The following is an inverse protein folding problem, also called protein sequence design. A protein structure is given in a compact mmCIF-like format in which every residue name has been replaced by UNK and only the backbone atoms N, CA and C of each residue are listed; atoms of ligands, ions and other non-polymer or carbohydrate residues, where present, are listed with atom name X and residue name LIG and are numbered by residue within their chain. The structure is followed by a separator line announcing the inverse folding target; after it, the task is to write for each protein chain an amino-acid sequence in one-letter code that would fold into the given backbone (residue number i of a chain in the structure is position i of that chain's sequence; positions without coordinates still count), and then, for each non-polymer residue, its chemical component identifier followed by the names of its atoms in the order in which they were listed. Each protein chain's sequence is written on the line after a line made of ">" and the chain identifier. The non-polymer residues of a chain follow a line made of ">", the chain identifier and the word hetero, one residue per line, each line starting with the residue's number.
data_IF_483266164794
#
_entry.id   IF_483266164794
#
_cell.length_a   1.000
_cell.length_b   1.000
_cell.length_c   1.000
_cell.angle_alpha   90.00
_cell.angle_beta   90.00
_cell.angle_gamma   90.00
#
_symmetry.space_group_name_H-M   'P 1'
#
loop_
_entity.id
_entity.type
_entity.pdbx_description
1 polymer ?
#
# COMPACT_ATOMS: atom_id res chain seq x y z
N UNK A 1 0.56 19.85 -27.38
CA UNK A 1 1.47 20.18 -26.09
C UNK A 1 0.09 20.99 -25.79
N UNK A 2 -0.65 19.81 -24.83
CA UNK A 2 -2.13 20.82 -24.12
C UNK A 2 -1.89 21.08 -23.37
N UNK A 3 -1.93 22.43 -22.46
CA UNK A 3 -1.56 22.80 -21.46
C UNK A 3 -2.10 22.26 -19.98
N UNK A 4 -0.98 22.24 -18.83
CA UNK A 4 -0.90 21.19 -17.43
C UNK A 4 -1.40 22.11 -16.15
N UNK A 5 -2.14 23.44 -16.95
CA UNK A 5 -1.50 24.32 -16.11
C UNK A 5 -3.44 24.67 -14.84
N UNK A 6 -4.47 23.45 -15.12
CA UNK A 6 -5.09 23.18 -14.33
C UNK A 6 -5.24 22.30 -13.21
N UNK A 7 -4.10 21.15 -12.71
CA UNK A 7 -4.74 20.75 -11.62
C UNK A 7 -3.54 20.81 -10.32
N UNK A 8 -3.97 21.88 -10.19
CA UNK A 8 -3.06 22.82 -8.99
C UNK A 8 -4.31 23.19 -7.69
N UNK A 9 -5.58 23.38 -7.99
CA UNK A 9 -6.70 24.56 -7.53
C UNK A 9 -6.89 23.55 -6.23
N UNK A 10 -6.59 22.08 -5.90
CA UNK A 10 -7.11 21.08 -5.21
C UNK A 10 -6.42 20.79 -3.90
N UNK A 11 -5.21 21.44 -4.10
CA UNK A 11 -4.17 20.85 -3.21
C UNK A 11 -4.07 21.61 -1.75
N UNK A 12 -4.32 21.52 -0.58
CA UNK A 12 -4.06 21.82 0.61
C UNK A 12 -2.60 21.74 0.95
N UNK A 13 -1.96 22.52 1.30
CA UNK A 13 -0.67 22.28 1.86
C UNK A 13 -0.83 22.99 3.70
N UNK A 14 -1.01 21.56 4.17
CA UNK A 14 -1.10 22.48 5.68
C UNK A 14 0.44 22.83 6.45
N UNK A 15 0.76 23.53 7.11
CA UNK A 15 1.52 24.37 8.25
C UNK A 15 1.30 24.22 8.73
N UNK A 16 1.85 23.27 10.05
CA UNK A 16 1.70 23.06 11.51
C UNK A 16 1.26 24.02 12.44
N UNK A 17 0.50 24.88 12.83
CA UNK A 17 0.72 25.41 14.38
C UNK A 17 -0.70 24.85 15.01
N UNK A 18 -0.36 24.96 16.35
CA UNK A 18 -1.23 23.88 17.04
C UNK A 18 -2.66 24.83 17.54
N UNK A 19 -3.58 24.58 17.78
CA UNK A 19 -4.73 25.14 18.25
C UNK A 19 -5.76 24.10 18.66
N UNK A 20 -6.03 24.12 20.42
CA UNK A 20 -6.29 23.15 21.11
C UNK A 20 -8.22 23.44 21.19
N UNK A 21 -9.26 22.73 21.14
CA UNK A 21 -10.42 22.68 21.81
C UNK A 21 -11.42 21.23 21.76
N UNK A 22 -11.69 21.50 23.42
CA UNK A 22 -12.21 20.21 23.95
C UNK A 22 -13.73 20.64 24.01
N UNK A 23 -14.67 19.48 23.88
CA UNK A 23 -16.09 19.48 24.36
C UNK A 23 -16.54 17.74 23.60
N UNK A 24 -16.67 16.94 24.36
CA UNK A 24 -18.19 16.44 25.29
C UNK A 24 -19.62 15.90 25.02
N UNK A 25 -19.88 14.85 24.50
CA UNK A 25 -21.18 14.16 25.64
C UNK A 25 -22.18 14.07 25.12
N UNK A 26 -22.59 12.99 24.46
CA UNK A 26 -23.63 12.06 25.43
C UNK A 26 -24.65 10.89 24.20
N UNK A 27 -24.82 10.40 24.93
CA UNK A 27 -25.43 8.41 24.52
C UNK A 27 -27.06 8.60 24.24
N UNK A 28 -27.31 7.83 23.77
CA UNK A 28 -29.21 7.47 23.85
C UNK A 28 -29.11 6.09 23.03
N UNK A 29 -29.61 5.04 23.98
CA UNK A 29 -30.52 4.05 24.46
C UNK A 29 -31.29 3.89 22.88
N UNK A 30 -32.35 2.90 22.56
CA UNK A 30 -32.12 1.32 23.16
C UNK A 30 -33.63 0.76 22.65
N UNK A 31 -33.84 -0.59 21.92
CA UNK A 31 -34.55 -0.82 21.86
C UNK A 31 -34.71 -3.01 20.87
N UNK A 32 -35.22 -3.42 21.75
CA UNK A 32 -35.69 -5.02 20.96
C UNK A 32 -36.81 -5.02 20.33
N UNK A 33 -36.65 -6.43 19.89
CA UNK A 33 -37.85 -6.98 19.22
C UNK A 33 -37.48 -8.81 18.77
N UNK A 34 -38.30 -9.41 19.80
CA UNK A 34 -38.31 -10.51 20.00
C UNK A 34 -39.44 -11.17 18.74
N UNK A 35 -39.68 -12.28 17.74
CA UNK A 35 -40.34 -13.20 17.30
C UNK A 35 -40.38 -14.32 17.42
N UNK A 36 -41.30 -15.14 17.85
CA UNK A 36 -41.49 -16.86 18.16
C UNK A 36 -43.08 -17.10 17.43
N UNK A 37 -42.90 -18.14 16.90
CA UNK A 37 -44.01 -18.89 16.45
C UNK A 37 -43.83 -20.37 16.47
N UNK A 38 -44.53 -20.85 16.95
CA UNK A 38 -44.61 -22.60 17.45
C UNK A 38 -45.18 -23.16 16.46
N UNK A 39 -45.50 -24.84 16.10
CA UNK A 39 -46.07 -25.38 16.90
C UNK A 39 -46.32 -26.56 16.40
N UNK A 40 -46.58 -27.17 17.31
CA UNK A 40 -46.45 -29.07 17.72
C UNK A 40 -47.18 -30.06 16.54
N UNK A 41 -47.28 -30.75 16.36
CA UNK A 41 -47.67 -32.49 17.15
C UNK A 41 -47.27 -33.84 16.73
N UNK A 42 -46.92 -34.42 17.28
CA UNK A 42 -47.35 -36.36 17.83
C UNK A 42 -48.40 -37.33 16.67
N UNK A 43 -47.13 -38.49 16.29
CA UNK A 43 -47.56 -39.09 17.45
C UNK A 43 -47.00 -40.60 16.52
N UNK A 44 -46.78 -42.56 17.47
CA UNK A 44 -47.04 -43.08 17.36
C UNK A 44 -45.65 -44.34 17.71
N UNK A 45 -46.05 -45.39 18.33
CA UNK A 45 -45.22 -46.12 18.49
C UNK A 45 -45.39 -47.48 18.04
N UNK A 46 -44.14 -48.64 18.03
CA UNK A 46 -44.38 -50.02 18.66
C UNK A 46 -43.24 -50.45 17.64
N UNK A 47 -42.44 -51.12 18.94
CA UNK A 47 -41.51 -52.45 18.83
C UNK A 47 -40.81 -53.01 18.06
N UNK A 48 -39.87 -53.47 17.93
CA UNK A 48 -38.77 -54.71 18.09
C UNK A 48 -37.66 -54.37 16.89
N UNK A 49 -36.41 -55.09 17.09
CA UNK A 49 -35.55 -56.09 16.55
C UNK A 49 -34.35 -55.64 16.17
N UNK A 50 -33.04 -55.68 15.97
CA UNK A 50 -31.87 -56.44 15.19
C UNK A 50 -31.23 -55.29 14.12
N UNK A 51 -30.33 -55.13 14.24
CA UNK A 51 -28.65 -55.29 13.58
C UNK A 51 -28.97 -54.85 12.60
N UNK A 52 -27.69 -53.28 12.28
CA UNK A 52 -27.21 -52.95 11.36
C UNK A 52 -26.40 -51.91 11.90
N UNK A 53 -25.09 -52.03 11.76
CA UNK A 53 -24.12 -50.97 11.98
C UNK A 53 -24.32 -49.93 10.70
N UNK A 54 -24.72 -48.93 11.34
CA UNK A 54 -24.37 -47.84 10.34
C UNK A 54 -22.83 -47.30 9.88
N UNK A 55 -22.47 -47.38 8.86
CA UNK A 55 -21.27 -46.98 8.06
C UNK A 55 -21.32 -45.57 8.59
N UNK A 56 -20.46 -45.07 8.85
CA UNK A 56 -19.90 -43.21 8.67
C UNK A 56 -20.62 -43.46 7.27
N UNK A 57 -21.25 -42.46 6.81
CA UNK A 57 -21.01 -41.72 5.61
C UNK A 57 -19.25 -40.99 5.42
N UNK A 58 -18.96 -41.85 4.33
CA UNK A 58 -17.56 -41.51 3.94
C UNK A 58 -18.45 -39.72 3.30
N UNK A 59 -17.90 -38.62 3.57
CA UNK A 59 -17.68 -37.49 3.00
C UNK A 59 -16.76 -37.32 2.01
N UNK A 60 -17.84 -37.51 1.02
CA UNK A 60 -16.91 -37.33 -0.78
C UNK A 60 -16.17 -36.13 -1.00
N UNK A 61 -16.71 -35.01 0.19
CA UNK A 61 -16.19 -34.08 0.09
C UNK A 61 -14.20 -33.56 0.30
N UNK A 62 -14.12 -34.32 1.31
CA UNK A 62 -12.62 -34.62 1.47
C UNK A 62 -11.87 -35.15 0.50
N UNK A 63 -12.23 -36.00 -0.73
CA UNK A 63 -11.47 -36.41 -2.21
C UNK A 63 -11.69 -35.38 -3.20
N UNK A 64 -12.33 -34.13 -3.40
CA UNK A 64 -11.95 -33.41 -4.09
C UNK A 64 -11.23 -32.39 -3.84
N UNK A 65 -10.16 -31.70 -4.77
CA UNK A 65 -9.29 -30.66 -4.39
C UNK A 65 -10.25 -29.28 -3.58
N UNK A 66 -9.69 -29.02 -2.78
CA UNK A 66 -10.32 -28.05 -1.93
C UNK A 66 -9.41 -27.06 -2.29
N UNK A 67 -9.89 -25.80 -3.03
CA UNK A 67 -9.64 -24.41 -2.80
C UNK A 67 -9.10 -24.24 -4.01
N UNK A 68 -8.84 -24.87 -5.21
CA UNK A 68 -8.13 -23.79 -6.50
C UNK A 68 -9.10 -22.68 -6.85
N UNK A 69 -9.50 -22.28 -6.78
CA UNK A 69 -11.05 -21.56 -7.23
C UNK A 69 -11.36 -20.37 -6.35
N UNK A 70 -11.11 -20.55 -4.99
CA UNK A 70 -11.12 -19.43 -4.49
C UNK A 70 -9.92 -18.80 -3.46
N UNK A 71 -8.89 -19.28 -3.92
CA UNK A 71 -7.27 -19.36 -3.38
C UNK A 71 -7.45 -18.22 -4.68
N UNK A 72 -7.23 -18.72 -6.05
CA UNK A 72 -7.45 -17.74 -7.37
C UNK A 72 -8.55 -16.20 -7.31
N UNK A 73 -9.10 -16.67 -6.97
CA UNK A 73 -10.29 -15.74 -6.63
C UNK A 73 -9.54 -14.43 -6.16
N UNK A 74 -9.46 -15.12 -4.73
CA UNK A 74 -8.84 -13.82 -3.62
C UNK A 74 -6.98 -13.36 -4.58
N UNK A 75 -6.53 -14.10 -5.21
CA UNK A 75 -5.08 -14.20 -5.28
C UNK A 75 -5.28 -12.41 -6.45
N UNK A 76 -6.30 -13.28 -7.26
CA UNK A 76 -6.50 -12.02 -8.75
C UNK A 76 -6.97 -10.57 -7.96
N UNK A 77 -8.10 -10.70 -6.78
CA UNK A 77 -8.45 -9.43 -6.16
C UNK A 77 -7.45 -9.17 -5.65
N UNK A 78 -6.94 -9.63 -4.77
CA UNK A 78 -5.31 -8.29 -4.36
C UNK A 78 -4.48 -8.32 -5.09
N UNK A 79 -4.01 -8.73 -6.79
CA UNK A 79 -3.54 -8.02 -7.50
C UNK A 79 -4.13 -6.90 -8.17
N UNK A 80 -5.22 -7.09 -8.11
CA UNK A 80 -5.90 -5.60 -8.68
C UNK A 80 -5.84 -4.66 -7.68
N UNK A 81 -5.97 -4.76 -6.16
CA UNK A 81 -5.72 -3.74 -5.56
C UNK A 81 -4.84 -2.71 -5.38
N UNK A 82 -3.34 -3.74 -5.87
CA UNK A 82 -1.95 -3.21 -5.72
C UNK A 82 -1.76 -2.52 -7.03
N UNK A 83 -2.01 -2.74 -8.09
CA UNK A 83 -1.40 -2.99 -9.74
C UNK A 83 -0.97 -1.32 -9.60
N UNK A 84 -1.46 -0.53 -8.85
CA UNK A 84 -1.20 1.15 -8.82
C UNK A 84 -0.10 1.60 -8.83
N UNK A 85 1.37 0.51 -7.41
CA UNK A 85 2.26 0.37 -7.11
C UNK A 85 3.01 -0.14 -8.69
N UNK A 86 2.48 -1.25 -9.11
CA UNK A 86 3.54 -1.65 -10.27
C UNK A 86 3.57 -0.44 -11.39
N UNK A 87 2.12 0.45 -11.57
CA UNK A 87 2.39 1.22 -12.18
C UNK A 87 3.25 2.52 -12.06
N UNK A 88 3.31 2.64 -10.67
CA UNK A 88 3.82 3.90 -10.00
C UNK A 88 5.52 3.14 -10.50
N UNK A 89 5.78 2.18 -10.25
CA UNK A 89 7.22 1.57 -10.33
C UNK A 89 7.79 1.70 -11.32
N UNK A 90 7.07 1.25 -12.82
CA UNK A 90 7.37 1.03 -14.27
C UNK A 90 7.58 2.83 -14.34
N UNK A 91 6.85 3.89 -13.94
CA UNK A 91 7.04 4.97 -14.22
C UNK A 91 8.28 5.32 -13.75
N UNK A 92 8.75 4.93 -12.27
CA UNK A 92 10.12 5.38 -11.92
C UNK A 92 11.27 4.76 -12.23
N UNK A 93 11.40 3.75 -13.02
CA UNK A 93 12.00 3.23 -13.80
C UNK A 93 12.44 4.03 -15.13
N UNK A 94 11.67 4.05 -15.83
CA UNK A 94 11.64 4.92 -17.09
C UNK A 94 12.22 6.12 -16.31
N UNK A 95 11.68 6.84 -15.85
CA UNK A 95 12.65 8.27 -15.03
C UNK A 95 14.12 7.96 -14.71
N UNK A 96 14.06 6.99 -13.78
CA UNK A 96 15.51 7.12 -13.38
C UNK A 96 16.53 6.48 -14.67
N UNK A 97 15.80 5.56 -15.75
CA UNK A 97 16.87 5.05 -16.97
C UNK A 97 16.78 6.52 -17.99
N UNK A 98 15.91 7.13 -18.39
CA UNK A 98 16.19 8.90 -19.08
C UNK A 98 17.04 9.49 -18.12
N UNK A 99 17.22 9.84 -16.84
CA UNK A 99 18.26 10.59 -16.02
C UNK A 99 19.09 9.50 -16.20
N UNK A 100 19.20 8.36 -16.29
CA UNK A 100 20.85 7.52 -16.35
C UNK A 100 21.30 8.01 -18.10
N UNK A 101 20.31 8.19 -18.74
CA UNK A 101 20.58 8.61 -20.15
C UNK A 101 21.31 9.66 -20.53
N UNK A 102 20.81 10.74 -19.71
CA UNK A 102 20.94 12.24 -20.16
C UNK A 102 22.74 12.26 -19.54
N UNK A 103 23.11 11.60 -17.85
CA UNK A 103 24.58 11.86 -17.88
C UNK A 103 25.25 11.14 -18.54
N UNK A 104 25.30 9.51 -18.89
CA UNK A 104 26.15 8.95 -19.94
C UNK A 104 26.70 9.24 -21.40
N UNK A 105 25.46 9.90 -21.89
CA UNK A 105 25.64 10.73 -23.14
C UNK A 105 26.39 11.85 -23.10
N UNK A 106 26.95 12.51 -21.88
CA UNK A 106 27.81 13.80 -22.22
C UNK A 106 29.23 13.12 -22.41
N UNK A 107 29.67 12.84 -23.30
CA UNK A 107 30.98 12.67 -23.67
C UNK A 107 32.24 13.03 -23.53
N UNK A 108 32.22 14.44 -22.72
CA UNK A 108 33.04 15.39 -22.40
C UNK A 108 33.01 15.70 -20.69
N UNK A 109 34.09 14.97 -20.22
CA UNK A 109 33.73 14.75 -19.02
C UNK A 109 33.83 17.11 -18.49
N UNK A 110 34.40 17.33 -18.82
CA UNK A 110 34.18 18.68 -18.94
C UNK A 110 32.90 19.49 -18.91
N UNK A 111 32.05 19.03 -19.51
CA UNK A 111 30.64 19.99 -20.05
C UNK A 111 30.12 18.59 -19.02
N UNK A 112 30.24 17.36 -18.69
CA UNK A 112 29.66 16.68 -17.50
C UNK A 112 30.12 17.56 -15.96
N UNK A 113 31.53 17.64 -15.46
CA UNK A 113 31.47 18.63 -14.70
C UNK A 113 31.51 19.77 -14.31
N UNK A 114 30.59 20.36 -15.80
CA UNK A 114 29.75 21.73 -15.45
C UNK A 114 28.86 21.99 -15.71
N UNK A 115 27.88 20.40 -15.61
CA UNK A 115 26.77 20.32 -15.64
C UNK A 115 26.25 20.04 -14.27
N UNK A 116 27.12 18.91 -13.44
CA UNK A 116 26.67 18.45 -11.84
C UNK A 116 26.86 19.30 -11.35
N UNK A 117 28.08 20.51 -11.41
CA UNK A 117 28.38 21.72 -10.48
C UNK A 117 27.25 22.39 -10.71
N UNK A 118 26.63 22.54 -11.68
CA UNK A 118 25.49 23.69 -11.93
C UNK A 118 24.87 23.78 -10.96
N UNK A 119 24.11 24.82 -10.87
CA UNK A 119 22.65 24.65 -9.63
C UNK A 119 21.02 23.88 -10.01
N UNK A 120 21.34 23.69 -11.64
CA UNK A 120 20.59 23.08 -11.90
C UNK A 120 20.47 21.59 -12.12
N UNK A 121 21.49 21.25 -12.98
CA UNK A 121 22.20 19.51 -12.14
C UNK A 121 22.22 19.31 -11.04
N UNK A 122 22.59 20.08 -10.22
CA UNK A 122 22.63 20.03 -8.33
C UNK A 122 20.69 19.82 -8.07
N UNK A 123 20.26 20.42 -8.54
CA UNK A 123 18.67 20.25 -8.01
C UNK A 123 18.00 18.88 -8.57
N UNK A 124 18.79 18.90 -9.96
CA UNK A 124 17.96 17.69 -10.86
C UNK A 124 17.93 16.51 -10.26
N UNK A 125 19.93 16.29 -9.89
CA UNK A 125 20.15 14.98 -8.83
C UNK A 125 19.70 14.93 -7.57
N UNK A 126 19.18 15.99 -6.84
CA UNK A 126 18.11 15.99 -5.62
C UNK A 126 16.96 15.54 -6.03
N UNK A 127 15.99 15.87 -6.97
CA UNK A 127 14.76 15.67 -7.42
C UNK A 127 14.67 14.17 -7.59
N UNK A 128 16.28 14.10 -8.24
CA UNK A 128 16.18 12.06 -9.00
C UNK A 128 16.58 11.07 -7.64
N UNK A 129 17.04 11.98 -6.61
CA UNK A 129 17.37 10.88 -4.97
C UNK A 129 16.01 10.70 -4.80
N UNK A 130 14.74 11.92 -4.71
CA UNK A 130 13.45 11.74 -3.71
C UNK A 130 12.60 10.77 -4.96
N UNK A 131 12.96 10.46 -6.36
CA UNK A 131 12.46 9.59 -6.64
C UNK A 131 12.67 8.16 -6.21
N UNK A 132 14.32 7.85 -6.30
CA UNK A 132 14.60 6.80 -5.03
C UNK A 132 14.47 6.43 -3.97
N UNK A 133 14.28 7.63 -3.53
CA UNK A 133 13.41 7.41 -1.83
C UNK A 133 11.98 7.10 -2.17
N UNK A 134 11.02 7.59 -2.96
CA UNK A 134 9.66 7.23 -3.48
C UNK A 134 9.85 5.52 -3.43
N UNK A 135 10.97 4.84 -4.39
CA UNK A 135 10.69 3.83 -4.38
C UNK A 135 10.66 2.95 -3.28
N UNK A 136 11.68 3.43 -2.71
CA UNK A 136 12.14 2.79 -1.16
C UNK A 136 10.89 2.26 -0.19
N UNK A 137 10.81 3.93 -0.40
CA UNK A 137 8.93 3.72 0.46
C UNK A 137 7.86 2.94 0.08
N UNK A 138 7.85 2.44 -0.92
CA UNK A 138 6.72 0.92 -1.95
C UNK A 138 7.16 0.02 -1.31
N UNK A 139 8.92 -0.16 -1.77
CA UNK A 139 8.92 -1.45 -1.13
C UNK A 139 9.37 -1.70 -0.01
N UNK A 140 9.11 -0.67 1.19
CA UNK A 140 9.11 -1.21 2.08
C UNK A 140 7.85 -1.86 2.77
N UNK A 141 6.79 -0.71 2.31
CA UNK A 141 5.51 -0.89 2.10
C UNK A 141 5.16 -2.69 1.90
N UNK A 142 5.55 -2.80 0.63
CA UNK A 142 5.23 -3.96 -0.28
C UNK A 142 5.62 -5.68 0.58
N UNK A 143 6.99 -5.22 1.63
CA UNK A 143 7.93 -6.26 1.93
C UNK A 143 7.00 -6.31 3.31
N UNK A 144 6.55 -5.10 3.92
CA UNK A 144 6.01 -5.22 5.33
C UNK A 144 4.53 -5.77 5.29
N UNK A 145 3.89 -5.37 4.10
CA UNK A 145 2.37 -6.27 3.87
C UNK A 145 2.57 -7.67 3.31
N UNK A 146 3.65 -8.21 2.94
CA UNK A 146 3.59 -9.54 2.70
C UNK A 146 2.52 -10.02 1.41
N UNK A 147 2.53 -8.84 0.88
CA UNK A 147 2.01 -9.54 -0.83
C UNK A 147 2.61 -9.64 -2.26
N UNK A 148 1.96 -10.13 -3.05
CA UNK A 148 2.86 -10.73 -4.40
C UNK A 148 2.12 -9.99 -5.20
N UNK A 149 3.53 -8.71 -5.89
CA UNK A 149 2.43 -8.20 -7.56
C UNK A 149 3.26 -8.69 -8.50
N UNK A 150 3.01 -9.66 -9.44
CA UNK A 150 3.35 -10.12 -10.93
C UNK A 150 4.50 -9.23 -11.53
N UNK A 151 5.71 -9.84 -11.17
CA UNK A 151 6.47 -8.66 -12.36
C UNK A 151 7.52 -7.79 -11.03
N UNK A 152 6.94 -7.08 -9.89
CA UNK A 152 7.19 -6.41 -8.84
C UNK A 152 9.08 -5.81 -8.54
N UNK A 153 9.37 -7.45 -8.15
CA UNK A 153 10.71 -7.66 -7.93
C UNK A 153 11.55 -7.79 -9.10
N UNK A 154 11.26 -7.67 -10.70
CA UNK A 154 12.12 -7.56 -11.36
C UNK A 154 12.12 -5.82 -11.63
N UNK A 155 11.15 -4.86 -11.13
CA UNK A 155 11.06 -3.60 -11.09
C UNK A 155 11.93 -2.88 -10.44
N UNK A 156 11.74 -4.05 -8.95
CA UNK A 156 12.75 -3.24 -7.50
C UNK A 156 14.34 -3.51 -8.03
N UNK A 157 14.74 -4.86 -8.36
CA UNK A 157 15.97 -5.07 -9.00
C UNK A 157 16.66 -3.90 -10.55
N UNK A 158 15.71 -3.63 -11.05
CA UNK A 158 15.91 -2.72 -12.00
C UNK A 158 16.28 -1.11 -11.41
N UNK A 159 15.17 -1.09 -10.68
CA UNK A 159 15.55 0.47 -9.58
C UNK A 159 16.45 0.49 -9.12
N UNK A 160 17.27 -0.84 -8.19
CA UNK A 160 18.47 -0.95 -7.98
C UNK A 160 19.57 -0.71 -8.61
N UNK A 161 19.63 -1.46 -9.76
CA UNK A 161 20.43 -1.39 -10.48
C UNK A 161 20.82 -0.65 -11.41
N UNK A 162 19.79 0.60 -11.88
CA UNK A 162 19.92 1.78 -12.36
C UNK A 162 20.40 3.17 -11.51
N UNK A 163 19.82 3.03 -10.26
CA UNK A 163 20.44 3.54 -9.35
C UNK A 163 21.78 3.49 -8.21
N UNK A 164 22.48 2.28 -8.90
CA UNK A 164 23.98 2.20 -8.50
C UNK A 164 24.57 2.05 -9.93
N UNK A 165 24.50 2.54 -11.17
CA UNK A 165 25.05 2.68 -12.21
C UNK A 165 25.13 4.12 -12.42
N UNK A 166 24.04 5.07 -11.54
CA UNK A 166 23.97 6.43 -11.57
C UNK A 166 25.22 6.85 -10.83
N UNK A 167 25.57 6.20 -9.42
CA UNK A 167 26.22 6.30 -8.10
C UNK A 167 27.63 7.53 -8.77
N UNK A 168 28.44 7.36 -9.81
CA UNK A 168 28.81 8.05 -10.30
C UNK A 168 28.99 9.96 -10.44
N UNK A 169 27.93 9.76 -10.57
CA UNK A 169 27.23 11.09 -10.72
C UNK A 169 26.35 12.17 -9.73
N UNK A 170 26.42 11.35 -8.46
CA UNK A 170 26.01 11.85 -7.31
C UNK A 170 26.90 11.50 -6.18
N UNK A 171 27.78 10.91 -5.97
CA UNK A 171 28.43 10.45 -5.05
C UNK A 171 29.09 11.72 -4.09
N UNK A 172 29.59 12.66 -4.39
CA UNK A 172 29.40 14.21 -3.55
C UNK A 172 28.28 15.07 -3.59
N UNK A 173 26.78 14.63 -3.89
CA UNK A 173 25.90 15.13 -3.28
C UNK A 173 25.62 14.48 -1.95
N UNK A 174 25.35 15.62 -0.85
CA UNK A 174 24.67 15.25 0.26
C UNK A 174 22.83 14.82 0.24
N UNK A 175 22.85 13.43 -0.23
CA UNK A 175 21.70 13.17 -0.36
C UNK A 175 20.78 12.54 0.35
N UNK A 176 20.31 13.50 1.43
CA UNK A 176 19.83 13.02 2.62
C UNK A 176 18.21 12.63 2.25
N UNK A 177 17.23 11.41 2.20
CA UNK A 177 16.03 11.14 2.22
C UNK A 177 15.67 10.21 3.59
N UNK A 178 14.75 10.71 4.11
CA UNK A 178 14.23 10.33 5.12
C UNK A 178 13.64 8.59 4.82
N UNK A 179 14.02 7.90 5.95
CA UNK A 179 13.93 6.30 5.75
C UNK A 179 12.61 6.48 6.17
N UNK A 180 11.48 4.77 5.39
CA UNK A 180 10.72 4.82 5.66
C UNK A 180 9.93 4.25 6.72
N UNK A 181 9.04 4.43 7.36
CA UNK A 181 8.32 3.82 8.77
C UNK A 181 7.37 3.83 8.69
N UNK A 182 6.97 1.93 9.11
CA UNK A 182 5.62 1.55 9.21
C UNK A 182 4.98 2.02 10.81
N UNK A 183 3.12 2.09 10.33
CA UNK A 183 2.55 2.64 11.86
C UNK A 183 2.60 1.68 12.33
N UNK A 184 2.87 1.57 13.76
CA UNK A 184 2.78 0.36 14.69
C UNK A 184 1.26 0.24 15.32
N UNK A 185 0.98 1.56 15.37
CA UNK A 185 -0.70 0.93 15.87
C UNK A 185 -1.67 2.00 14.29
N UNK A 186 -2.83 1.50 14.25
CA UNK A 186 -4.05 1.93 13.52
C UNK A 186 -4.29 2.96 13.62
N UNK A 187 -4.29 4.35 13.58
CA UNK A 187 -4.49 6.02 13.58
C UNK A 187 -3.16 6.43 14.68
N UNK A 188 -2.34 6.17 14.89
CA UNK A 188 -1.27 7.18 15.75
C UNK A 188 -0.55 7.48 15.02
N UNK A 189 -0.35 7.12 13.60
CA UNK A 189 0.69 8.03 12.09
C UNK A 189 -0.41 8.45 10.92
N UNK A 190 0.01 9.77 11.23
CA UNK A 190 -0.46 10.51 9.56
C UNK A 190 0.34 9.61 8.51
N UNK A 191 0.02 8.67 7.75
CA UNK A 191 0.51 7.45 6.56
C UNK A 191 -0.19 8.36 5.45
N UNK A 192 0.95 7.67 4.57
CA UNK A 192 0.58 8.57 3.05
C UNK A 192 -0.16 7.51 2.46
N UNK A 193 -1.16 8.00 1.37
CA UNK A 193 -2.59 6.87 1.02
C UNK A 193 -2.00 6.79 -0.32
N UNK A 194 -0.64 6.67 -0.10
CA UNK A 194 -0.06 5.90 -1.92
C UNK A 194 1.02 5.43 -1.25
N UNK A 195 2.12 5.22 -0.99
CA UNK A 195 2.81 4.59 0.04
C UNK A 195 2.79 3.65 1.14
N UNK A 196 2.38 4.16 1.67
CA UNK A 196 1.45 3.45 3.18
C UNK A 196 2.73 3.56 4.48
N UNK A 197 3.48 5.08 4.04
CA UNK A 197 4.33 4.54 5.35
C UNK A 197 4.00 5.81 6.25
N UNK A 198 4.34 6.36 7.30
CA UNK A 198 4.51 7.89 8.17
C UNK A 198 5.06 8.20 7.09
N UNK A 199 3.97 9.78 7.62
CA UNK A 199 4.79 11.04 6.74
C UNK A 199 5.24 12.21 8.64
N UNK A 200 6.79 11.76 7.83
CA UNK A 200 7.26 12.63 8.69
C UNK A 200 7.67 14.40 8.79
N UNK A 201 7.47 14.68 7.73
CA UNK A 201 8.20 15.96 6.74
C UNK A 201 6.94 16.08 5.45
N UNK A 202 6.90 17.53 5.48
CA UNK A 202 5.42 17.97 4.48
C UNK A 202 4.63 16.70 3.78
N UNK A 203 3.74 17.42 3.86
CA UNK A 203 2.18 16.68 3.72
C UNK A 203 1.01 17.54 2.96
N UNK A 204 0.83 17.04 1.63
CA UNK A 204 -0.45 17.57 1.06
C UNK A 204 -1.28 16.88 1.21
N UNK A 205 -2.81 17.37 1.40
CA UNK A 205 -3.95 16.81 2.08
C UNK A 205 -4.87 17.12 0.25
N UNK A 206 -5.31 15.69 -0.14
CA UNK A 206 -6.10 15.68 -0.93
C UNK A 206 -7.30 14.54 -1.40
N UNK A 207 -8.74 15.24 -1.23
CA UNK A 207 -9.56 14.18 -1.06
C UNK A 207 -9.83 13.67 0.39
N UNK A 208 -9.42 14.17 1.62
CA UNK A 208 -9.24 13.55 3.30
C UNK A 208 -8.14 12.66 3.35
N UNK A 209 -7.60 12.49 2.01
CA UNK A 209 -6.58 11.60 1.91
C UNK A 209 -4.92 12.32 2.42
N UNK A 210 -4.01 11.75 3.19
CA UNK A 210 -2.68 12.42 3.08
C UNK A 210 -1.44 12.26 2.27
N UNK A 211 -0.67 12.42 1.25
CA UNK A 211 0.51 12.14 0.99
C UNK A 211 1.61 12.82 1.21
N UNK A 212 2.78 12.14 1.27
CA UNK A 212 3.79 13.05 0.81
C UNK A 212 4.33 13.63 -0.51
N UNK A 213 4.94 15.09 -0.02
CA UNK A 213 4.74 15.81 -1.21
C UNK A 213 5.34 15.14 -2.24
N UNK A 214 6.38 14.28 -2.17
CA UNK A 214 7.13 13.81 -3.42
C UNK A 214 6.75 12.77 -3.75
N UNK A 215 5.60 11.55 -3.19
CA UNK A 215 4.75 10.84 -3.37
C UNK A 215 3.67 11.19 -4.56
N UNK A 216 3.23 12.50 -4.09
CA UNK A 216 2.09 12.83 -4.91
C UNK A 216 2.28 13.54 -6.28
N UNK A 217 3.54 14.10 -6.24
CA UNK A 217 4.36 14.97 -7.13
C UNK A 217 4.89 14.30 -8.63
N UNK A 218 5.50 13.06 -7.74
CA UNK A 218 6.05 12.29 -8.95
C UNK A 218 4.49 11.11 -9.72
N UNK A 219 3.66 10.92 -8.90
CA UNK A 219 2.48 10.54 -9.34
C UNK A 219 1.63 10.89 -10.14
N UNK A 220 1.49 12.54 -9.49
CA UNK A 220 0.68 13.35 -10.65
C UNK A 220 1.36 13.82 -12.23
N UNK A 221 2.81 13.91 -11.98
CA UNK A 221 3.32 14.32 -13.14
C UNK A 221 3.78 12.98 -14.17
N UNK A 222 3.66 11.93 -13.41
CA UNK A 222 4.29 10.65 -14.30
C UNK A 222 3.57 8.95 -14.37
N UNK A 223 2.26 9.14 -13.99
CA UNK A 223 1.42 8.11 -13.61
C UNK A 223 -0.14 8.48 -14.14
N UNK A 224 -0.46 9.54 -13.36
CA UNK A 224 -2.10 9.57 -13.65
C UNK A 224 -2.64 11.09 -12.96
N UNK A 225 -3.34 11.71 -13.36
CA UNK A 225 -4.08 13.22 -13.23
C UNK A 225 -4.85 12.92 -11.87
N UNK A 226 -5.12 11.64 -11.06
CA UNK A 226 -6.42 11.62 -10.22
C UNK A 226 -5.23 10.32 -8.88
N UNK A 227 -4.90 11.13 -7.58
CA UNK A 227 -4.06 10.33 -7.01
C UNK A 227 -4.91 9.19 -6.30
N UNK A 228 -4.44 7.84 -6.31
CA UNK A 228 -5.10 6.77 -5.91
C UNK A 228 -5.27 6.96 -4.44
N UNK A 229 -5.80 5.85 -3.97
CA UNK A 229 -6.06 5.66 -2.25
C UNK A 229 -5.55 4.11 -2.18
N UNK A 230 -4.55 3.70 -1.59
CA UNK A 230 -3.82 2.61 -0.98
C UNK A 230 -4.32 2.48 0.20
N UNK A 231 -4.98 1.15 0.79
CA UNK A 231 -5.54 0.50 2.02
C UNK A 231 -4.25 -0.49 2.48
N UNK A 232 -4.31 -0.23 4.03
CA UNK A 232 -3.12 -1.17 4.54
C UNK A 232 -4.34 -2.95 4.78
N UNK A 233 -3.69 -3.62 4.82
CA UNK A 233 -4.37 -4.78 4.85
C UNK A 233 -5.37 -4.67 5.66
N UNK A 234 -6.64 -5.22 6.02
CA UNK A 234 -7.47 -5.08 7.17
C UNK A 234 -6.59 -6.70 7.72
N UNK A 235 -6.17 -6.82 8.38
CA UNK A 235 -5.59 -8.01 9.10
C UNK A 235 -6.65 -7.70 10.66
N UNK A 236 -7.51 -8.72 10.32
CA UNK A 236 -8.16 -9.48 11.19
C UNK A 236 -8.06 -10.18 11.88
N UNK A 237 -7.07 -9.70 13.42
CA UNK A 237 -6.42 -10.59 14.13
C UNK A 237 -8.03 -10.78 15.04
N UNK A 238 -8.39 -11.82 14.90
CA UNK A 238 -8.93 -12.91 15.44
C UNK A 238 -8.21 -13.48 16.58
N UNK A 239 -7.57 -12.70 17.39
CA UNK A 239 -7.41 -12.97 18.88
C UNK A 239 -8.24 -13.24 19.77
N UNK A 240 -8.95 -14.90 19.37
CA UNK A 240 -9.54 -15.27 20.55
C UNK A 240 -8.74 -16.55 21.13
N UNK A 241 -7.83 -15.87 22.01
CA UNK A 241 -7.63 -17.44 22.85
C UNK A 241 -8.64 -18.13 23.47
N UNK A 242 -8.90 -19.38 23.63
CA UNK A 242 -9.86 -20.38 24.37
C UNK A 242 -8.81 -19.96 25.89
N UNK A 243 -9.44 -19.19 27.00
CA UNK A 243 -8.69 -19.69 27.90
C UNK A 243 -9.11 -21.26 28.71
N UNK A 244 -7.32 -21.96 28.79
CA UNK A 244 -7.57 -22.87 29.35
C UNK A 244 -8.04 -22.89 31.10
N UNK A 245 -9.06 -23.23 31.03
CA UNK A 245 -9.96 -23.41 32.29
C UNK A 245 -9.49 -24.36 33.05
N UNK A 246 -8.48 -24.56 33.80
CA UNK A 246 -7.98 -25.55 35.06
C UNK A 246 -9.60 -25.85 35.99
N UNK A 247 -9.73 -27.11 35.60
CA UNK A 247 -10.21 -27.98 36.95
C UNK A 247 -10.18 -29.36 36.82
#
# INVERSE_FOLDING_TARGET
>A
MPDISESFDNLKLEDNIEERSLEIGKALQKEDAISINSIEFMNGASNALTRSGSVPSLDLKSFLPSNTEDEQIIDTTHQSEYWEWKQYMESCVLLLQIAANIFTNINSELILHEVLNSAQGYNFLCNLAEVAAVCRRVNFSYKEMDINIIGFDELLMDIDRIWAEMEPFYANIPIVTELPAWPLHQGEAICCSLCLTVITSGRVIYNENNYHVTCANLWLNCVNSNLPVMRHPVYSHSNTCPGNNHI
#
